data_IF_992163750752
#
_entry.id   IF_992163750752
#
_cell.length_a   1.000
_cell.length_b   1.000
_cell.length_c   1.000
_cell.angle_alpha   90.00
_cell.angle_beta   90.00
_cell.angle_gamma   90.00
#
_symmetry.space_group_name_H-M   'P 1'
#
loop_
_entity.id
_entity.type
_entity.pdbx_description
1 polymer ?
#
# COMPACT_ATOMS: atom_id res chain seq x y z
N UNK A 1 18.46 15.89 -17.74
CA UNK A 1 18.91 14.32 -17.82
C UNK A 1 17.76 13.55 -18.13
N UNK A 2 16.61 13.46 -16.96
CA UNK A 2 15.58 13.15 -16.72
C UNK A 2 14.72 13.27 -17.34
N UNK A 3 14.56 14.31 -18.13
CA UNK A 3 13.56 14.89 -18.90
C UNK A 3 13.76 14.56 -20.02
N UNK A 4 14.64 14.16 -21.03
CA UNK A 4 15.06 14.16 -21.93
C UNK A 4 14.72 12.77 -22.80
N UNK A 5 14.57 11.69 -22.07
CA UNK A 5 14.05 10.02 -22.34
C UNK A 5 12.68 10.67 -22.69
N UNK A 6 12.07 11.45 -21.54
CA UNK A 6 10.59 11.36 -22.09
C UNK A 6 9.74 11.68 -22.69
N UNK A 7 10.95 13.30 -23.08
CA UNK A 7 9.74 14.28 -23.76
C UNK A 7 10.82 14.89 -25.17
N UNK A 8 11.83 14.16 -25.34
CA UNK A 8 12.24 14.29 -27.05
C UNK A 8 11.98 14.40 -27.95
N UNK A 9 11.39 12.73 -27.91
CA UNK A 9 10.76 12.43 -29.27
C UNK A 9 9.20 12.31 -28.65
N UNK A 10 8.64 13.16 -27.84
CA UNK A 10 7.39 13.59 -27.45
C UNK A 10 6.47 14.54 -28.45
N UNK A 11 5.37 14.36 -29.29
CA UNK A 11 4.63 15.70 -30.22
C UNK A 11 4.31 16.37 -29.53
N UNK A 12 3.75 16.22 -28.18
CA UNK A 12 2.87 16.86 -26.79
C UNK A 12 3.47 18.40 -27.18
N UNK A 13 2.67 19.20 -26.15
CA UNK A 13 3.17 20.70 -26.43
C UNK A 13 4.48 20.52 -25.54
N UNK A 14 4.21 20.21 -24.58
CA UNK A 14 5.44 20.03 -23.63
C UNK A 14 6.59 19.44 -24.08
N UNK A 15 6.61 18.28 -25.36
CA UNK A 15 7.38 17.94 -25.79
C UNK A 15 8.36 19.18 -26.74
N UNK A 16 7.39 19.77 -27.74
CA UNK A 16 7.77 20.97 -28.16
C UNK A 16 8.65 21.69 -27.73
N UNK A 17 8.33 22.50 -25.91
CA UNK A 17 8.72 23.34 -25.19
C UNK A 17 10.07 22.94 -24.97
N UNK A 18 10.05 21.66 -24.57
CA UNK A 18 11.59 20.90 -23.90
C UNK A 18 12.51 21.02 -24.80
N UNK A 19 12.26 20.61 -26.07
CA UNK A 19 12.95 21.22 -26.96
C UNK A 19 13.67 22.28 -27.42
N UNK A 20 13.09 23.48 -27.29
CA UNK A 20 13.44 24.56 -27.45
C UNK A 20 14.12 25.59 -26.20
N UNK A 21 14.33 24.34 -24.75
CA UNK A 21 14.78 24.50 -23.79
C UNK A 21 15.88 23.65 -23.83
N UNK A 22 16.10 22.72 -24.47
CA UNK A 22 17.34 21.82 -24.81
C UNK A 22 17.94 22.39 -25.65
N UNK A 23 17.80 23.14 -26.78
CA UNK A 23 18.20 23.79 -27.80
C UNK A 23 19.11 24.98 -27.29
N UNK A 24 18.61 25.66 -26.53
CA UNK A 24 18.93 26.91 -25.59
C UNK A 24 19.97 26.32 -24.58
N UNK A 25 20.07 25.35 -23.66
CA UNK A 25 20.78 24.23 -23.12
C UNK A 25 22.25 24.21 -24.06
N UNK A 26 21.89 23.65 -25.11
CA UNK A 26 23.43 23.21 -25.81
C UNK A 26 23.95 24.21 -26.34
N UNK A 27 23.37 25.85 -26.55
CA UNK A 27 23.73 26.83 -27.32
C UNK A 27 25.06 27.39 -25.83
N UNK A 28 23.88 27.35 -25.28
CA UNK A 28 24.87 27.92 -23.49
C UNK A 28 26.40 27.22 -23.48
N UNK A 29 25.77 25.65 -23.50
CA UNK A 29 26.83 24.67 -23.07
C UNK A 29 28.11 24.71 -24.48
N UNK A 30 27.63 25.18 -25.25
CA UNK A 30 28.62 25.41 -26.79
C UNK A 30 29.89 26.68 -26.44
N UNK A 31 29.20 27.72 -26.25
CA UNK A 31 29.76 28.90 -25.25
C UNK A 31 30.54 28.64 -24.33
N UNK A 32 30.15 28.07 -23.00
CA UNK A 32 31.11 27.60 -22.10
C UNK A 32 32.54 26.66 -22.86
N UNK A 33 32.40 25.72 -23.81
CA UNK A 33 32.81 25.22 -24.41
C UNK A 33 33.67 25.75 -24.77
N UNK A 34 33.67 26.91 -25.53
CA UNK A 34 34.55 27.77 -26.71
C UNK A 34 35.74 28.37 -25.98
N UNK A 35 34.90 29.00 -24.62
CA UNK A 35 36.02 29.65 -24.11
C UNK A 35 35.44 29.67 -22.11
N UNK A 36 36.22 28.84 -21.43
CA UNK A 36 35.49 28.36 -20.25
C UNK A 36 35.97 29.62 -18.94
N UNK A 37 37.04 30.63 -19.69
CA UNK A 37 37.39 31.66 -18.73
C UNK A 37 36.17 32.58 -18.40
N UNK A 38 36.09 33.15 -16.91
CA UNK A 38 34.67 33.15 -16.29
C UNK A 38 34.65 35.30 -17.06
N UNK A 39 35.81 35.66 -16.86
CA UNK A 39 36.02 37.02 -17.64
C UNK A 39 35.45 36.80 -19.09
N UNK A 40 35.43 35.60 -19.53
CA UNK A 40 35.23 35.94 -21.13
C UNK A 40 33.85 35.72 -21.23
N UNK A 41 32.90 34.64 -19.86
CA UNK A 41 31.73 34.45 -20.00
C UNK A 41 31.04 35.39 -19.88
N UNK A 42 31.64 36.51 -18.61
CA UNK A 42 31.50 37.63 -18.76
C UNK A 42 30.97 39.40 -19.29
N UNK A 43 31.97 38.92 -20.31
CA UNK A 43 31.96 39.89 -21.68
C UNK A 43 30.92 39.05 -22.83
N UNK A 44 30.29 38.25 -22.82
CA UNK A 44 29.48 37.24 -23.86
C UNK A 44 27.86 38.23 -23.63
N UNK A 45 27.95 39.14 -24.76
CA UNK A 45 26.55 39.68 -25.25
C UNK A 45 25.53 38.59 -25.67
N UNK A 46 25.66 37.42 -26.14
CA UNK A 46 24.98 36.04 -26.15
C UNK A 46 24.12 35.74 -24.89
N UNK A 47 24.99 35.69 -23.86
CA UNK A 47 24.53 34.50 -22.63
C UNK A 47 23.59 34.98 -22.07
N UNK A 48 23.48 36.22 -21.72
CA UNK A 48 22.85 36.81 -20.12
C UNK A 48 20.93 36.38 -21.60
N UNK A 49 20.68 37.38 -22.62
CA UNK A 49 19.63 36.63 -23.25
C UNK A 49 19.29 35.73 -23.71
N UNK A 50 20.13 34.33 -23.51
CA UNK A 50 19.71 33.24 -23.71
C UNK A 50 19.29 32.59 -22.80
N UNK A 51 20.14 33.15 -21.15
CA UNK A 51 19.89 32.85 -20.14
C UNK A 51 17.84 33.02 -20.13
N UNK A 52 18.21 34.08 -20.13
CA UNK A 52 16.82 34.58 -19.60
C UNK A 52 15.93 34.10 -20.35
N UNK A 53 15.95 33.94 -21.83
CA UNK A 53 15.01 33.09 -22.68
C UNK A 53 14.62 32.03 -22.22
N UNK A 54 15.26 30.95 -21.69
CA UNK A 54 16.02 29.52 -20.86
C UNK A 54 15.11 29.60 -19.96
N UNK A 55 15.15 30.37 -18.75
CA UNK A 55 14.15 30.61 -17.86
C UNK A 55 12.89 30.84 -17.83
N UNK A 56 12.40 31.78 -18.61
CA UNK A 56 11.37 31.70 -18.92
C UNK A 56 10.28 30.67 -19.71
N UNK A 57 11.33 29.95 -20.49
CA UNK A 57 10.69 28.82 -21.21
C UNK A 57 10.68 27.44 -20.46
N UNK A 58 11.78 26.91 -19.27
CA UNK A 58 11.66 26.62 -17.71
C UNK A 58 9.91 26.63 -17.08
N UNK A 59 10.58 27.65 -17.03
CA UNK A 59 9.05 28.04 -16.36
C UNK A 59 7.70 27.66 -17.25
N UNK A 60 7.71 28.44 -18.33
CA UNK A 60 6.59 27.28 -18.52
C UNK A 60 6.56 25.77 -18.79
N UNK A 61 7.76 25.47 -19.18
CA UNK A 61 7.68 24.05 -19.37
C UNK A 61 7.28 23.20 -18.25
N UNK A 62 7.88 24.02 -17.08
CA UNK A 62 7.55 23.00 -15.54
C UNK A 62 5.59 23.27 -15.22
N UNK A 63 5.15 24.23 -15.61
CA UNK A 63 3.68 24.23 -15.51
C UNK A 63 3.10 22.96 -16.08
N UNK A 64 3.41 23.04 -17.28
CA UNK A 64 2.95 22.04 -18.23
C UNK A 64 3.17 20.09 -17.98
N UNK A 65 4.88 20.32 -17.36
CA UNK A 65 5.19 18.86 -16.61
C UNK A 65 4.24 18.85 -15.72
N UNK A 66 3.58 19.40 -14.54
CA UNK A 66 2.93 19.35 -13.48
C UNK A 66 1.41 19.26 -13.90
N UNK A 67 0.97 19.13 -15.31
CA UNK A 67 -0.27 18.88 -15.88
C UNK A 67 0.09 17.36 -15.92
N UNK A 68 1.16 17.19 -16.66
CA UNK A 68 0.97 15.93 -17.28
C UNK A 68 1.47 14.54 -16.08
N UNK A 69 2.50 15.47 -15.20
CA UNK A 69 3.01 14.21 -13.97
C UNK A 69 1.22 13.93 -13.30
N UNK A 70 0.24 14.98 -12.87
CA UNK A 70 -0.88 14.90 -12.50
C UNK A 70 -1.67 13.86 -13.27
N UNK A 71 -1.44 14.13 -14.84
CA UNK A 71 -2.55 13.02 -15.41
C UNK A 71 -2.11 11.87 -14.97
N UNK A 72 -0.56 11.66 -15.46
CA UNK A 72 0.05 9.85 -14.50
C UNK A 72 -0.24 9.23 -13.11
N UNK A 73 -0.41 10.47 -12.78
CA UNK A 73 -0.76 10.54 -11.19
C UNK A 73 -2.51 9.84 -11.08
N UNK A 74 -3.32 10.20 -11.64
CA UNK A 74 -4.50 10.17 -12.10
C UNK A 74 -5.15 8.82 -12.43
N UNK A 75 -3.95 7.99 -13.22
CA UNK A 75 -4.09 6.99 -14.51
C UNK A 75 -3.46 6.17 -13.32
N UNK A 76 -2.33 5.92 -12.45
CA UNK A 76 -2.12 5.30 -11.51
C UNK A 76 -1.80 6.21 -9.98
N UNK A 77 -3.04 5.94 -9.41
CA UNK A 77 -2.96 6.62 -7.73
C UNK A 77 -1.33 6.55 -6.95
N UNK A 78 -0.92 5.60 -6.92
CA UNK A 78 0.16 5.31 -5.45
C UNK A 78 1.24 5.91 -6.37
N UNK A 79 1.11 6.87 -7.30
CA UNK A 79 2.34 7.65 -7.99
C UNK A 79 1.84 8.97 -7.24
N UNK A 80 1.06 9.22 -6.39
CA UNK A 80 1.00 10.64 -5.83
C UNK A 80 1.69 10.26 -4.31
N UNK A 81 2.18 9.05 -4.25
CA UNK A 81 3.03 8.81 -2.97
C UNK A 81 4.66 9.03 -3.44
N UNK A 82 4.86 9.43 -4.70
CA UNK A 82 6.64 9.61 -4.89
C UNK A 82 6.36 10.94 -5.09
N UNK A 83 7.94 11.33 -5.14
CA UNK A 83 8.32 12.71 -5.14
C UNK A 83 8.56 12.80 -6.84
N UNK A 84 8.26 13.83 -7.22
CA UNK A 84 8.50 14.04 -8.54
C UNK A 84 9.60 13.99 -9.38
N UNK A 85 10.76 13.52 -8.88
CA UNK A 85 11.83 13.02 -9.16
C UNK A 85 12.44 11.32 -9.47
N UNK A 86 11.12 11.11 -8.98
CA UNK A 86 11.63 9.77 -8.18
C UNK A 86 10.30 9.07 -9.55
N UNK A 87 9.10 10.40 -9.86
CA UNK A 87 8.45 9.59 -10.69
C UNK A 87 9.14 9.77 -11.81
N UNK A 88 9.86 10.78 -12.41
CA UNK A 88 10.41 11.13 -13.37
C UNK A 88 11.53 10.47 -14.05
N UNK A 89 11.91 9.72 -13.10
CA UNK A 89 13.19 8.64 -13.30
C UNK A 89 12.70 7.04 -13.66
N UNK A 90 11.39 7.37 -12.77
CA UNK A 90 10.43 6.26 -13.40
C UNK A 90 9.82 5.92 -14.57
N UNK A 91 9.36 6.80 -14.90
CA UNK A 91 8.77 6.96 -16.29
C UNK A 91 9.93 7.60 -17.64
N UNK A 92 10.84 7.66 -17.29
CA UNK A 92 11.64 8.20 -18.35
C UNK A 92 13.31 6.68 -18.50
N UNK A 93 13.44 5.99 -17.58
CA UNK A 93 14.21 5.31 -17.76
C UNK A 93 13.78 3.63 -17.23
N UNK A 94 12.38 3.46 -17.16
CA UNK A 94 11.60 2.00 -17.52
C UNK A 94 11.40 1.57 -18.86
N UNK A 95 11.52 3.18 -19.65
CA UNK A 95 11.24 2.17 -21.10
C UNK A 95 12.02 0.40 -21.43
N UNK A 96 11.52 0.44 -22.96
CA UNK A 96 12.04 -0.53 -23.27
C UNK A 96 13.35 -0.24 -24.27
N UNK A 97 14.68 -0.75 -23.99
CA UNK A 97 15.93 -0.50 -24.55
C UNK A 97 16.71 0.09 -23.42
N UNK A 98 15.92 0.51 -22.58
CA UNK A 98 16.85 1.81 -21.65
C UNK A 98 18.07 0.46 -20.65
N UNK A 99 19.39 1.22 -20.91
CA UNK A 99 20.08 0.41 -20.01
C UNK A 99 19.91 0.40 -18.29
N UNK A 100 19.47 -0.58 -17.98
CA UNK A 100 19.50 -0.88 -16.35
C UNK A 100 17.80 -0.72 -16.06
N UNK A 101 16.70 -0.81 -16.85
CA UNK A 101 15.43 -0.89 -16.59
C UNK A 101 14.91 -2.17 -15.69
N UNK A 102 15.34 -3.01 -15.55
CA UNK A 102 15.06 -3.83 -14.13
C UNK A 102 15.53 -3.39 -13.00
N UNK A 103 16.61 -2.77 -12.99
CA UNK A 103 17.02 -2.31 -11.83
C UNK A 103 15.91 -0.81 -11.45
N UNK A 104 15.86 0.08 -12.09
CA UNK A 104 14.85 1.10 -12.06
C UNK A 104 13.79 0.36 -11.37
N UNK A 105 13.14 -0.63 -12.44
CA UNK A 105 11.46 -1.43 -11.81
C UNK A 105 11.75 -1.42 -10.99
N UNK A 106 12.56 -2.46 -10.57
CA UNK A 106 12.58 -3.12 -9.02
C UNK A 106 12.89 -2.16 -7.87
N UNK A 107 13.59 -0.86 -7.91
CA UNK A 107 13.97 0.15 -7.07
C UNK A 107 13.00 0.88 -6.26
N UNK A 108 11.93 0.97 -7.56
CA UNK A 108 10.68 1.97 -7.44
C UNK A 108 9.30 0.97 -7.53
N UNK A 109 9.21 -0.42 -7.94
CA UNK A 109 8.36 -1.25 -6.93
C UNK A 109 8.39 -1.39 -5.75
N UNK A 110 9.73 -1.81 -5.37
CA UNK A 110 9.90 -1.45 -3.38
C UNK A 110 9.32 -0.13 -2.64
N UNK A 111 9.06 0.85 -3.48
CA UNK A 111 8.48 2.09 -2.63
C UNK A 111 6.89 2.30 -2.59
N UNK A 112 6.56 1.59 -4.46
CA UNK A 112 5.11 1.84 -4.44
C UNK A 112 4.28 0.15 -3.84
N UNK A 113 5.04 -0.70 -3.68
CA UNK A 113 4.56 -1.75 -3.41
C UNK A 113 5.20 -2.55 -1.56
N UNK A 114 4.96 -2.48 -0.36
CA UNK A 114 5.37 -2.92 0.60
C UNK A 114 5.65 -4.06 0.56
N UNK A 115 5.00 -5.00 0.05
CA UNK A 115 5.12 -6.55 -0.12
C UNK A 115 6.61 -6.94 -1.13
N UNK A 116 6.32 -5.91 -2.04
CA UNK A 116 7.24 -6.40 -3.03
C UNK A 116 8.69 -6.28 -3.11
N UNK A 117 10.08 -6.96 -2.76
CA UNK A 117 10.97 -6.50 -2.76
C UNK A 117 11.69 -6.93 -4.09
N UNK A 118 11.49 -7.49 -4.73
CA UNK A 118 11.58 -7.30 -6.43
C UNK A 118 10.46 -8.51 -7.32
N UNK A 119 11.19 -8.71 -8.75
CA UNK A 119 10.22 -9.69 -9.32
C UNK A 119 10.77 -9.73 -10.54
N UNK A 120 9.97 -11.76 -10.73
CA UNK A 120 10.74 -12.58 -11.67
C UNK A 120 10.21 -11.91 -13.27
N UNK A 121 11.30 -11.96 -14.05
CA UNK A 121 10.35 -11.46 -15.46
C UNK A 121 10.37 -12.99 -16.45
N UNK A 122 9.70 -13.01 -17.11
CA UNK A 122 9.28 -13.82 -17.74
C UNK A 122 10.43 -14.57 -18.89
N UNK A 123 10.76 -14.79 -19.71
CA UNK A 123 11.83 -15.41 -20.28
C UNK A 123 12.11 -14.40 -21.58
N UNK A 124 11.39 -13.17 -22.50
CA UNK A 124 11.59 -12.76 -22.90
C UNK A 124 11.95 -11.35 -22.23
N UNK A 125 12.14 -11.14 -20.75
CA UNK A 125 12.53 -10.00 -20.04
C UNK A 125 10.91 -8.84 -20.16
N UNK A 126 10.01 -9.47 -20.65
CA UNK A 126 9.16 -8.45 -20.80
C UNK A 126 7.53 -8.52 -20.03
N UNK A 127 7.87 -9.55 -19.58
CA UNK A 127 6.41 -9.62 -18.68
C UNK A 127 6.88 -9.75 -17.22
N UNK A 128 6.28 -9.52 -16.16
CA UNK A 128 5.60 -10.27 -14.67
C UNK A 128 5.35 -11.43 -14.79
N UNK A 129 6.13 -12.13 -13.97
CA UNK A 129 5.33 -13.71 -13.53
C UNK A 129 5.57 -14.08 -12.11
N UNK A 130 6.41 -13.42 -11.41
CA UNK A 130 5.89 -13.62 -9.81
C UNK A 130 6.74 -12.66 -8.95
N UNK A 131 6.28 -12.24 -7.76
CA UNK A 131 6.59 -11.22 -6.83
C UNK A 131 7.57 -11.67 -5.91
N UNK A 132 8.67 -11.26 -5.69
CA UNK A 132 9.34 -12.24 -4.31
C UNK A 132 9.29 -11.30 -3.56
N UNK A 133 9.24 -11.45 -1.89
CA UNK A 133 9.57 -10.63 -0.63
C UNK A 133 11.00 -10.42 -0.29
N UNK A 134 10.49 -9.97 0.99
CA UNK A 134 11.76 -9.17 1.62
C UNK A 134 12.31 -10.28 2.31
N UNK A 135 12.13 -11.61 2.41
CA UNK A 135 12.63 -12.77 2.71
C UNK A 135 12.62 -14.20 2.16
N UNK A 136 12.53 -13.72 0.85
CA UNK A 136 12.69 -14.44 -0.63
C UNK A 136 11.02 -15.30 -0.85
N UNK A 137 10.27 -14.98 0.00
CA UNK A 137 8.90 -16.20 -0.26
C UNK A 137 8.45 -15.38 -1.99
N UNK A 138 8.22 -16.54 -2.79
CA UNK A 138 7.77 -16.17 -3.90
C UNK A 138 6.48 -16.21 -4.07
N UNK A 139 5.66 -15.40 -4.68
CA UNK A 139 4.11 -15.24 -5.07
C UNK A 139 3.79 -15.49 -6.29
N UNK A 140 3.24 -16.67 -7.26
CA UNK A 140 3.14 -17.08 -8.51
C UNK A 140 1.89 -16.09 -8.67
N UNK A 141 2.17 -15.40 -9.90
CA UNK A 141 0.98 -14.40 -10.98
C UNK A 141 0.57 -15.60 -11.37
N UNK A 142 -1.58 -15.63 -11.55
CA UNK A 142 -1.95 -16.32 -12.34
C UNK A 142 -2.01 -15.97 -13.39
N UNK A 143 -1.66 -14.89 -14.37
CA UNK A 143 -1.36 -14.41 -15.61
C UNK A 143 0.23 -13.48 -15.85
N UNK A 144 0.49 -14.06 -16.46
CA UNK A 144 1.68 -12.77 -16.83
C UNK A 144 1.52 -11.16 -16.59
N UNK A 145 2.11 -10.75 -16.30
CA UNK A 145 1.50 -8.99 -16.59
C UNK A 145 3.03 -8.23 -17.70
N UNK A 146 2.21 -7.88 -18.90
CA UNK A 146 2.93 -7.24 -19.71
C UNK A 146 3.90 -5.79 -19.23
N UNK A 147 4.75 -5.75 -19.56
CA UNK A 147 5.39 -4.06 -19.20
C UNK A 147 5.73 -3.45 -20.28
N UNK A 148 5.37 -4.15 -21.75
CA UNK A 148 5.74 -3.00 -22.59
C UNK A 148 4.82 -2.07 -23.32
N UNK A 149 4.20 -1.11 -22.09
CA UNK A 149 3.24 0.02 -22.27
C UNK A 149 3.92 0.87 -21.26
N UNK A 150 2.95 1.77 -21.17
CA UNK A 150 2.91 3.35 -20.53
C UNK A 150 3.33 2.72 -19.05
N UNK A 151 4.12 3.08 -18.11
CA UNK A 151 4.41 2.82 -17.05
C UNK A 151 3.38 2.80 -16.22
N UNK A 152 2.39 3.62 -15.94
CA UNK A 152 1.41 4.37 -15.35
C UNK A 152 0.05 2.82 -15.36
N UNK A 153 0.43 2.32 -16.56
CA UNK A 153 -0.89 1.29 -17.53
C UNK A 153 -0.38 0.19 -16.53
N UNK A 154 1.16 -0.36 -17.01
CA UNK A 154 1.67 -2.10 -16.62
C UNK A 154 1.71 -2.04 -15.24
N UNK A 155 1.81 -0.79 -14.38
CA UNK A 155 1.32 -1.01 -12.95
C UNK A 155 0.30 -0.97 -12.57
N UNK A 156 -0.90 -0.05 -13.33
CA UNK A 156 -2.37 -0.61 -12.94
C UNK A 156 -2.62 -2.16 -13.22
N UNK A 157 -1.99 -2.63 -13.98
CA UNK A 157 -2.29 -3.99 -14.63
C UNK A 157 -1.96 -4.94 -13.34
N UNK A 158 -0.60 -4.30 -13.32
CA UNK A 158 -0.08 -5.53 -12.29
C UNK A 158 -1.09 -5.19 -10.72
N UNK A 159 -1.08 -4.10 -10.09
CA UNK A 159 -1.86 -4.06 -8.94
C UNK A 159 -3.27 -4.97 -9.23
N UNK A 160 -4.06 -4.81 -10.45
CA UNK A 160 -5.29 -5.77 -10.76
C UNK A 160 -4.89 -7.27 -10.31
N UNK A 161 -3.61 -7.74 -10.93
CA UNK A 161 -3.48 -9.43 -11.23
C UNK A 161 -3.14 -9.26 -9.61
N UNK A 162 -2.10 -8.75 -9.14
CA UNK A 162 -2.07 -9.32 -7.85
C UNK A 162 -3.40 -9.60 -7.11
N UNK A 163 -4.12 -8.77 -6.87
CA UNK A 163 -5.43 -8.62 -6.71
C UNK A 163 -6.26 -9.79 -6.99
N UNK A 164 -6.18 -10.30 -8.47
CA UNK A 164 -7.31 -11.03 -8.71
C UNK A 164 -6.52 -12.72 -8.37
N UNK A 165 -5.06 -12.78 -8.15
CA UNK A 165 -3.81 -13.62 -8.24
C UNK A 165 -4.25 -14.26 -6.46
N UNK A 166 -4.32 -12.80 -5.62
CA UNK A 166 -4.23 -13.41 -4.57
C UNK A 166 -5.74 -13.60 -4.12
N UNK A 167 -7.08 -13.08 -4.30
CA UNK A 167 -8.46 -13.83 -4.56
C UNK A 167 -8.33 -14.94 -5.08
N UNK A 168 -8.02 -15.43 -5.61
CA UNK A 168 -7.94 -16.95 -6.19
C UNK A 168 -7.48 -17.67 -5.68
N UNK A 169 -6.11 -17.64 -5.34
CA UNK A 169 -5.27 -18.64 -4.42
C UNK A 169 -5.83 -18.72 -2.94
N UNK A 170 -6.37 -17.57 -2.38
CA UNK A 170 -7.34 -17.26 -0.82
C UNK A 170 -8.15 -18.08 -0.98
N UNK A 171 -9.10 -18.27 -2.33
CA UNK A 171 -10.44 -19.11 -2.33
C UNK A 171 -10.01 -20.55 -2.75
N UNK A 172 -8.89 -20.67 -3.83
CA UNK A 172 -8.54 -22.16 -3.64
C UNK A 172 -8.01 -23.07 -2.22
N UNK A 173 -7.10 -22.19 -1.10
CA UNK A 173 -6.95 -22.48 -0.56
C UNK A 173 -7.65 -22.63 1.08
N UNK A 174 -8.85 -22.01 0.68
CA UNK A 174 -10.10 -22.11 2.10
C UNK A 174 -10.60 -23.38 1.20
N UNK A 175 -11.49 -23.55 0.19
CA UNK A 175 -12.61 -24.27 -0.32
C UNK A 175 -11.78 -26.11 -0.59
N UNK A 176 -10.23 -26.07 -1.05
CA UNK A 176 -9.15 -27.22 -0.89
C UNK A 176 -8.12 -27.86 0.29
N UNK A 177 -7.84 -26.71 1.33
CA UNK A 177 -6.98 -27.13 1.99
C UNK A 177 -6.93 -28.20 2.81
N UNK A 178 -7.21 -29.02 2.54
CA UNK A 178 -7.35 -30.37 4.13
C UNK A 178 -5.55 -30.17 4.50
N UNK A 179 -5.40 -29.79 6.12
CA UNK A 179 -4.32 -29.58 6.55
C UNK A 179 -3.57 -31.25 6.89
N UNK A 180 -4.38 -32.10 6.58
CA UNK A 180 -3.73 -33.49 6.52
C UNK A 180 -3.17 -33.96 5.37
N UNK A 181 -1.75 -33.49 5.17
CA UNK A 181 -0.73 -34.42 4.59
C UNK A 181 0.03 -33.52 3.55
N UNK A 182 -0.59 -32.00 3.59
CA UNK A 182 0.75 -31.06 2.76
C UNK A 182 1.63 -30.50 3.79
N UNK A 183 2.67 -30.57 3.16
CA UNK A 183 3.64 -28.79 3.53
C UNK A 183 2.93 -27.66 4.30
N UNK A 184 2.76 -27.54 5.60
CA UNK A 184 2.24 -26.54 6.47
C UNK A 184 2.98 -24.86 5.45
N UNK A 185 3.96 -24.74 4.72
CA UNK A 185 4.72 -23.78 3.95
C UNK A 185 4.37 -23.27 2.32
N UNK A 186 3.85 -24.68 2.08
CA UNK A 186 4.22 -24.56 0.64
C UNK A 186 3.36 -23.44 -0.03
N UNK A 187 2.45 -22.45 0.67
CA UNK A 187 1.78 -21.05 0.43
C UNK A 187 2.13 -19.91 1.11
N UNK A 188 2.17 -18.55 0.28
CA UNK A 188 2.24 -17.34 0.71
C UNK A 188 2.07 -17.36 2.59
N UNK A 189 2.33 -16.66 3.36
CA UNK A 189 2.43 -16.58 4.69
C UNK A 189 1.09 -15.33 4.54
N UNK A 190 0.76 -14.51 4.17
CA UNK A 190 -0.53 -14.07 3.86
C UNK A 190 -2.09 -14.34 3.71
N UNK A 191 -1.88 -15.67 2.54
CA UNK A 191 -2.98 -17.05 2.04
C UNK A 191 -2.95 -18.05 3.66
N UNK A 192 -1.87 -18.21 4.21
CA UNK A 192 -1.95 -19.22 5.32
C UNK A 192 -2.71 -18.60 6.48
N UNK A 193 -2.15 -17.49 6.81
CA UNK A 193 -2.78 -16.62 8.07
C UNK A 193 -4.11 -16.26 7.71
N UNK A 194 -5.00 -15.83 6.02
CA UNK A 194 -6.28 -15.56 6.44
C UNK A 194 -6.41 -17.06 6.43
N UNK A 195 -6.36 -17.73 5.76
CA UNK A 195 -7.18 -19.53 6.02
C UNK A 195 -7.89 -19.43 7.00
N UNK A 196 -6.49 -19.18 7.91
CA UNK A 196 -6.27 -19.66 9.72
C UNK A 196 -7.66 -18.91 10.28
N UNK A 197 -7.41 -17.75 9.66
CA UNK A 197 -8.29 -16.22 10.58
C UNK A 197 -10.03 -16.80 10.51
N UNK A 198 -10.25 -17.79 8.96
CA UNK A 198 -11.50 -17.66 8.95
C UNK A 198 -11.70 -19.32 9.40
N UNK A 199 -10.78 -20.82 9.81
CA UNK A 199 -11.44 -21.78 10.10
C UNK A 199 -11.76 -21.37 11.41
N UNK A 200 -10.55 -20.60 11.90
CA UNK A 200 -10.22 -20.29 13.71
C UNK A 200 -11.83 -19.65 14.01
N UNK A 201 -12.23 -18.50 13.29
CA UNK A 201 -13.71 -18.11 13.68
C UNK A 201 -14.97 -19.35 13.51
N UNK A 202 -14.75 -20.20 12.21
CA UNK A 202 -15.82 -20.78 11.95
C UNK A 202 -15.85 -22.37 13.53
N UNK A 203 -14.62 -22.44 13.60
CA UNK A 203 -14.33 -23.55 14.76
C UNK A 203 -14.75 -22.83 16.15
N UNK A 204 -14.75 -21.48 16.70
CA UNK A 204 -15.08 -21.39 17.42
C UNK A 204 -16.09 -21.09 17.45
N UNK A 205 -17.13 -20.41 16.59
CA UNK A 205 -18.60 -20.26 16.41
C UNK A 205 -19.23 -22.08 16.92
N UNK A 206 -18.95 -22.69 15.82
CA UNK A 206 -19.18 -24.12 16.34
C UNK A 206 -18.66 -24.66 17.58
N UNK A 207 -17.97 -24.21 18.07
CA UNK A 207 -17.92 -24.85 19.52
C UNK A 207 -18.33 -23.67 20.68
N UNK A 208 -19.06 -22.64 20.45
CA UNK A 208 -19.37 -22.03 21.78
C UNK A 208 -20.81 -22.96 21.78
N UNK A 209 -21.63 -22.96 19.69
CA UNK A 209 -23.01 -23.59 19.77
C UNK A 209 -22.92 -24.31 20.71
N UNK A 210 -21.78 -25.96 20.48
CA UNK A 210 -21.72 -26.97 20.63
C UNK A 210 -21.42 -27.61 22.29
N UNK A 211 -20.79 -26.15 22.60
CA UNK A 211 -20.23 -26.61 24.19
C UNK A 211 -18.52 -26.94 24.12
N UNK A 212 -17.74 -27.00 23.11
CA UNK A 212 -16.74 -27.66 22.67
C UNK A 212 -15.70 -27.23 23.59
N UNK A 213 -15.66 -25.39 23.17
CA UNK A 213 -14.81 -24.92 23.60
C UNK A 213 -13.29 -25.06 24.52
N UNK A 214 -13.58 -26.24 25.20
CA UNK A 214 -12.36 -26.66 25.74
C UNK A 214 -11.28 -28.06 24.65
N UNK A 215 -12.05 -28.13 23.66
CA UNK A 215 -11.98 -29.28 23.02
C UNK A 215 -11.16 -28.30 21.64
N UNK A 216 -11.99 -27.26 21.73
CA UNK A 216 -10.92 -25.87 20.69
C UNK A 216 -9.76 -26.11 20.93
N UNK A 217 -10.43 -25.59 22.56
CA UNK A 217 -8.18 -25.37 23.03
C UNK A 217 -7.16 -26.15 22.85
N UNK A 218 -7.85 -27.11 23.05
CA UNK A 218 -7.05 -28.47 23.01
C UNK A 218 -6.27 -29.04 21.79
N UNK A 219 -7.31 -28.39 20.79
CA UNK A 219 -6.87 -28.67 18.89
C UNK A 219 -6.13 -27.47 18.87
N UNK A 220 -6.23 -26.41 19.01
CA UNK A 220 -5.05 -24.97 18.64
C UNK A 220 -4.12 -25.28 19.75
N UNK A 221 -4.15 -25.74 20.66
CA UNK A 221 -2.34 -25.96 21.40
C UNK A 221 -1.86 -27.09 20.35
N UNK A 222 -2.82 -28.07 19.71
CA UNK A 222 -1.43 -29.26 19.11
C UNK A 222 -1.84 -28.82 17.77
N UNK A 223 -2.01 -27.46 17.11
CA UNK A 223 -1.73 -26.85 16.14
C UNK A 223 -0.17 -26.28 16.42
N UNK A 224 -0.54 -25.07 17.21
CA UNK A 224 0.57 -24.49 17.63
C UNK A 224 2.11 -25.40 18.04
N UNK A 225 2.33 -26.63 18.94
CA UNK A 225 2.59 -26.96 18.64
C UNK A 225 3.50 -28.08 17.63
N UNK A 226 2.44 -28.39 16.28
CA UNK A 226 2.85 -29.15 15.12
C UNK A 226 3.80 -27.37 14.52
N UNK A 227 3.26 -26.83 14.50
CA UNK A 227 4.00 -25.39 13.73
C UNK A 227 5.34 -25.12 14.92
N UNK A 228 5.34 -25.38 16.24
CA UNK A 228 6.63 -25.33 16.90
C UNK A 228 8.05 -26.39 16.58
N UNK A 229 7.27 -27.42 16.06
CA UNK A 229 7.97 -28.37 16.00
C UNK A 229 8.28 -28.77 14.38
N UNK A 230 7.78 -28.05 13.58
CA UNK A 230 8.20 -27.66 12.13
C UNK A 230 9.04 -27.41 11.26
N UNK A 231 10.37 -27.93 11.39
CA UNK A 231 11.06 -27.90 10.35
C UNK A 231 11.20 -26.85 9.07
N UNK A 232 11.91 -25.70 9.19
CA UNK A 232 11.69 -24.82 8.45
C UNK A 232 13.49 -24.83 7.28
N UNK A 233 13.30 -24.98 5.94
CA UNK A 233 14.25 -24.72 5.08
C UNK A 233 15.11 -23.52 5.09
N UNK A 234 13.89 -22.80 4.80
CA UNK A 234 14.57 -20.98 4.82
C UNK A 234 14.37 -19.65 5.90
N UNK A 235 14.87 -18.58 5.44
CA UNK A 235 14.38 -17.68 6.17
C UNK A 235 12.86 -17.38 6.01
N UNK A 236 12.74 -17.87 4.64
CA UNK A 236 10.91 -17.44 4.37
C UNK A 236 10.22 -18.33 5.34
N UNK A 237 10.59 -19.71 5.39
CA UNK A 237 10.06 -20.49 5.81
C UNK A 237 9.72 -20.49 7.83
N UNK A 238 10.76 -19.67 8.19
CA UNK A 238 10.94 -19.39 9.52
C UNK A 238 10.10 -18.74 9.94
N UNK A 239 9.83 -17.18 8.83
CA UNK A 239 9.26 -16.00 9.09
C UNK A 239 7.44 -16.70 9.09
N UNK A 240 7.46 -17.64 8.01
CA UNK A 240 6.18 -18.02 7.78
C UNK A 240 5.63 -18.86 9.34
N UNK A 241 6.76 -19.55 9.99
CA UNK A 241 6.35 -20.43 10.99
C UNK A 241 5.83 -19.65 12.05
N UNK A 242 7.05 -18.65 12.13
CA UNK A 242 6.78 -17.49 13.51
C UNK A 242 5.28 -17.30 13.10
N UNK A 243 4.67 -16.37 12.24
CA UNK A 243 3.26 -15.88 12.13
C UNK A 243 2.52 -16.73 12.54
N UNK A 244 2.37 -17.79 11.79
CA UNK A 244 1.40 -18.96 12.53
C UNK A 244 1.36 -19.52 14.09
N UNK A 245 2.49 -19.46 14.51
CA UNK A 245 2.90 -19.79 15.99
C UNK A 245 2.40 -18.03 16.48
N UNK A 246 2.42 -16.84 16.46
CA UNK A 246 1.85 -15.84 16.98
C UNK A 246 0.38 -15.76 16.57
N UNK A 247 -0.04 -16.05 15.59
CA UNK A 247 -1.69 -16.19 15.41
C UNK A 247 -2.45 -17.82 16.36
N UNK A 248 -1.62 -18.78 16.31
CA UNK A 248 -2.34 -19.73 17.34
C UNK A 248 -2.08 -19.43 18.76
N UNK A 249 -1.42 -18.55 19.11
CA UNK A 249 -0.88 -17.61 20.60
C UNK A 249 -2.30 -17.07 20.61
N UNK A 250 -2.44 -16.38 20.19
CA UNK A 250 -3.50 -15.24 20.05
C UNK A 250 -4.91 -16.05 20.18
N UNK A 251 -4.95 -16.96 18.97
CA UNK A 251 -6.31 -17.84 19.59
C UNK A 251 -6.61 -18.88 20.54
N UNK A 252 -5.47 -19.38 21.04
CA UNK A 252 -5.44 -19.79 22.75
C UNK A 252 -5.50 -18.79 23.81
N UNK A 253 -5.43 -17.38 23.69
CA UNK A 253 -5.81 -16.55 24.71
C UNK A 253 -7.27 -15.81 24.51
N UNK A 254 -7.98 -16.28 23.42
CA UNK A 254 -9.02 -16.11 22.96
C UNK A 254 -10.29 -17.20 23.66
N UNK A 255 -9.42 -18.04 23.52
CA UNK A 255 -10.33 -19.33 23.16
C UNK A 255 -10.61 -19.56 25.33
N UNK A 256 -9.24 -19.13 26.03
CA UNK A 256 -9.24 -19.13 27.48
C UNK A 256 -10.34 -18.05 28.01
N UNK A 257 -10.07 -17.08 27.17
CA UNK A 257 -11.10 -16.14 27.69
C UNK A 257 -12.93 -16.38 27.93
N UNK A 258 -12.98 -17.03 26.65
CA UNK A 258 -14.09 -17.41 26.63
C UNK A 258 -14.65 -18.53 27.25
N UNK A 259 -13.94 -19.59 27.74
CA UNK A 259 -14.04 -20.46 28.86
C UNK A 259 -13.84 -19.98 29.99
N UNK A 260 -13.12 -18.97 30.40
CA UNK A 260 -13.21 -18.76 31.67
C UNK A 260 -14.86 -17.65 32.27
N UNK A 261 -15.07 -17.29 31.23
CA UNK A 261 -16.00 -16.34 31.02
C UNK A 261 -17.52 -17.18 30.69
N UNK A 262 -17.38 -18.65 30.22
CA UNK A 262 -18.55 -19.33 30.21
C UNK A 262 -19.45 -18.64 29.31
N UNK A 263 -18.60 -18.28 27.93
CA UNK A 263 -19.30 -17.90 26.75
C UNK A 263 -20.53 -19.00 25.95
N UNK A 264 -21.42 -19.07 26.16
CA UNK A 264 -22.30 -19.84 25.15
C UNK A 264 -22.98 -19.81 23.92
N UNK A 265 -22.69 -18.53 23.65
CA UNK A 265 -23.80 -17.77 22.52
C UNK A 265 -23.17 -17.03 21.68
N UNK A 266 -22.47 -16.97 20.20
CA UNK A 266 -21.85 -15.78 19.69
C UNK A 266 -22.46 -14.86 19.38
N UNK A 267 -23.66 -14.69 20.02
CA UNK A 267 -24.25 -12.90 20.19
C UNK A 267 -23.59 -12.35 21.62
N UNK A 268 -22.69 -13.05 22.12
CA UNK A 268 -21.62 -12.66 23.30
C UNK A 268 -20.83 -11.73 22.80
N UNK A 269 -21.09 -10.63 23.76
CA UNK A 269 -20.06 -9.46 23.58
C UNK A 269 -18.48 -9.88 23.49
N UNK A 270 -18.34 -10.87 24.38
CA UNK A 270 -16.53 -10.89 23.94
C UNK A 270 -16.41 -12.05 23.37
N UNK A 271 -17.36 -12.36 22.27
CA UNK A 271 -16.73 -12.84 20.98
C UNK A 271 -17.23 -12.55 19.63
N UNK A 272 -17.93 -11.13 20.15
CA UNK A 272 -18.24 -10.19 18.92
C UNK A 272 -17.23 -9.02 18.95
N UNK A 273 -16.61 -8.40 20.24
CA UNK A 273 -15.07 -8.02 20.25
C UNK A 273 -14.28 -8.75 19.89
N UNK A 274 -13.85 -9.68 19.44
CA UNK A 274 -13.05 -9.77 18.45
C UNK A 274 -12.73 -10.02 17.18
N UNK A 275 -11.83 -10.02 16.66
CA UNK A 275 -11.60 -9.50 15.07
C UNK A 275 -11.77 -10.96 14.37
N UNK A 276 -13.01 -10.73 13.25
CA UNK A 276 -13.63 -12.62 12.97
C UNK A 276 -13.32 -12.69 11.09
N UNK A 277 -13.49 -13.59 10.79
CA UNK A 277 -12.56 -13.64 9.14
C UNK A 277 -13.98 -14.56 8.99
N UNK A 278 -14.79 -14.31 7.76
CA UNK A 278 -15.47 -14.79 7.58
C UNK A 278 -15.60 -15.21 5.73
N UNK A 279 -15.78 -15.85 5.00
CA UNK A 279 -16.38 -16.07 3.59
C UNK A 279 -17.39 -16.31 3.38
N UNK A 280 -17.59 -15.18 2.50
CA UNK A 280 -19.17 -15.11 2.37
C UNK A 280 -19.36 -16.24 1.12
N UNK A 281 -21.06 -16.22 0.86
CA UNK A 281 -21.63 -17.06 -0.32
C UNK A 281 -21.56 -16.79 -1.37
N UNK A 282 -20.93 -15.28 -1.70
CA UNK A 282 -20.54 -14.62 -2.85
C UNK A 282 -19.29 -14.28 -3.17
N UNK A 283 -18.73 -15.41 -2.05
CA UNK A 283 -16.83 -15.75 -2.42
C UNK A 283 -16.01 -14.41 -1.78
N UNK A 284 -16.65 -13.36 -1.52
CA UNK A 284 -16.18 -12.25 -0.60
C UNK A 284 -15.48 -12.45 0.66
N UNK A 285 -14.23 -12.39 0.75
CA UNK A 285 -13.52 -12.61 2.43
C UNK A 285 -13.98 -10.98 3.44
N UNK A 286 -14.72 -11.22 4.08
CA UNK A 286 -14.82 -10.12 5.31
C UNK A 286 -14.52 -10.34 6.44
N UNK A 287 -13.91 -9.16 6.55
CA UNK A 287 -13.84 -8.57 8.64
C UNK A 287 -14.46 -8.78 9.46
N UNK A 288 -15.16 -8.89 10.72
CA UNK A 288 -16.15 -8.24 11.57
C UNK A 288 -15.40 -8.04 12.56
N UNK A 289 -15.73 -7.04 13.69
CA UNK A 289 -15.67 -6.62 14.99
C UNK A 289 -16.17 -5.53 15.39
N UNK A 290 -17.14 -6.01 16.63
CA UNK A 290 -17.81 -5.05 16.85
C UNK A 290 -19.15 -5.12 15.92
N UNK A 291 -19.97 -3.83 16.02
CA UNK A 291 -20.40 -3.68 14.32
C UNK A 291 -19.89 -3.16 12.96
N UNK A 292 -18.66 -3.29 12.99
CA UNK A 292 -18.28 -2.87 12.15
C UNK A 292 -17.92 -4.34 11.36
N UNK A 293 -18.10 -4.16 9.70
CA UNK A 293 -17.77 -5.19 9.03
C UNK A 293 -16.87 -4.33 7.24
N UNK A 294 -15.77 -5.04 7.11
CA UNK A 294 -14.85 -4.51 6.33
C UNK A 294 -14.79 -5.82 5.14
N UNK A 295 -14.70 -5.29 3.90
CA UNK A 295 -13.44 -6.29 3.30
C UNK A 295 -12.03 -6.25 3.12
N UNK A 296 -11.89 -7.70 2.62
CA UNK A 296 -10.35 -7.92 2.86
C UNK A 296 -9.89 -6.99 1.27
N UNK A 297 -8.66 -6.32 1.46
CA UNK A 297 -8.81 -5.84 -0.10
C UNK A 297 -7.66 -6.37 -0.96
N UNK A 298 -6.83 -7.44 -0.16
CA UNK A 298 -5.71 -8.53 -1.13
C UNK A 298 -4.66 -7.48 -1.57
N UNK A 299 -4.37 -6.56 -0.88
CA UNK A 299 -2.89 -6.18 -1.04
C UNK A 299 -2.07 -7.38 -1.09
N UNK A 300 -1.08 -7.47 -1.76
CA UNK A 300 0.23 -8.03 -1.32
C UNK A 300 1.27 -7.88 -0.55
N UNK A 301 1.37 -8.28 1.00
CA UNK A 301 2.24 -7.85 2.30
C UNK A 301 3.10 -8.94 2.04
N UNK A 302 3.81 -9.76 1.29
CA UNK A 302 4.51 -10.51 1.61
C UNK A 302 4.67 -11.46 2.85
N UNK A 303 5.56 -11.40 3.50
CA UNK A 303 5.90 -12.37 5.06
C UNK A 303 5.20 -11.37 5.92
N UNK A 304 5.30 -10.19 5.99
CA UNK A 304 5.08 -9.11 7.17
C UNK A 304 2.99 -8.99 7.10
N UNK A 305 2.11 -9.41 7.46
CA UNK A 305 0.54 -9.72 7.36
C UNK A 305 0.58 -9.31 8.83
N UNK A 306 0.84 -8.29 9.35
CA UNK A 306 0.19 -7.58 10.12
C UNK A 306 0.07 -8.89 11.36
N UNK A 307 0.96 -9.73 11.22
CA UNK A 307 1.12 -10.80 12.99
C UNK A 307 2.02 -10.44 13.90
N UNK A 308 2.20 -9.93 15.30
CA UNK A 308 2.84 -9.72 15.83
C UNK A 308 1.94 -9.99 17.44
N UNK A 309 2.12 -10.00 18.22
CA UNK A 309 1.95 -10.32 20.15
C UNK A 309 1.35 -9.66 20.41
N UNK A 310 0.04 -10.29 20.09
CA UNK A 310 -1.36 -9.28 20.55
C UNK A 310 -1.79 -8.91 21.83
N UNK A 311 -1.93 -7.94 22.25
CA UNK A 311 -2.32 -7.26 23.83
C UNK A 311 -3.64 -7.26 23.69
N UNK A 312 -3.83 -7.00 25.13
CA UNK A 312 -5.06 -6.60 25.52
C UNK A 312 -5.41 -4.92 24.84
N UNK A 313 -4.10 -4.32 25.19
CA UNK A 313 -4.30 -2.66 24.29
C UNK A 313 -4.65 -3.20 23.19
N UNK A 314 -3.26 -3.64 22.47
CA UNK A 314 -3.82 -3.57 20.99
C UNK A 314 -5.26 -4.21 20.52
N UNK A 315 -6.06 -4.91 21.28
CA UNK A 315 -7.23 -5.17 20.76
C UNK A 315 -8.38 -4.03 21.09
N UNK A 316 -7.94 -3.68 22.12
CA UNK A 316 -9.18 -2.29 22.06
C UNK A 316 -8.70 -1.59 21.40
N UNK A 317 -7.36 -0.72 20.98
CA UNK A 317 -7.19 -0.36 20.04
C UNK A 317 -7.94 -0.41 18.63
N UNK A 318 -7.78 -1.66 17.99
CA UNK A 318 -8.16 -2.47 16.94
C UNK A 318 -9.75 -1.83 16.56
N UNK A 319 -10.68 -2.52 18.16
CA UNK A 319 -11.77 -2.10 18.15
C UNK A 319 -12.29 -1.06 18.39
N UNK A 320 -11.61 0.53 18.70
CA UNK A 320 -11.74 1.29 18.07
C UNK A 320 -11.70 2.36 17.25
N UNK A 321 -10.75 1.53 16.66
CA UNK A 321 -10.54 1.55 14.99
C UNK A 321 -11.66 1.29 14.10
N UNK A 322 -11.96 -0.20 14.52
CA UNK A 322 -12.99 -0.60 12.95
C UNK A 322 -14.45 0.56 13.62
N UNK A 323 -14.75 0.78 15.26
CA UNK A 323 -15.74 1.15 15.53
C UNK A 323 -16.10 2.82 14.76
N UNK A 324 -14.65 3.41 15.00
CA UNK A 324 -14.96 4.60 14.29
C UNK A 324 -15.08 4.24 12.67
N UNK A 325 -14.24 3.66 11.97
CA UNK A 325 -14.67 3.86 10.59
C UNK A 325 -15.97 3.22 10.31
N UNK A 326 -16.71 2.07 11.03
CA UNK A 326 -18.23 1.72 11.31
C UNK A 326 -18.93 3.17 10.93
N UNK A 327 -18.52 4.15 11.56
CA UNK A 327 -19.51 5.45 11.99
C UNK A 327 -18.77 6.52 10.83
N UNK A 328 -17.87 6.30 9.86
CA UNK A 328 -17.29 7.11 9.15
C UNK A 328 -17.09 8.15 9.39
N UNK A 329 -15.93 7.77 10.70
CA UNK A 329 -14.92 8.92 11.46
C UNK A 329 -13.39 8.12 10.66
N UNK A 330 -12.64 9.25 11.83
CA UNK A 330 -11.02 9.11 11.92
C UNK A 330 -11.08 8.48 13.18
N UNK A 331 -9.59 7.77 12.80
CA UNK A 331 -9.33 6.91 14.12
C UNK A 331 -8.16 8.13 15.07
N UNK A 332 -7.74 8.51 15.85
CA UNK A 332 -6.72 8.89 16.32
C UNK A 332 -6.77 8.59 17.88
N UNK A 333 -5.23 7.44 17.45
CA UNK A 333 -4.64 6.60 18.75
C UNK A 333 -4.15 7.86 19.50
N UNK A 334 -3.96 8.39 20.60
CA UNK A 334 -2.83 9.08 21.26
C UNK A 334 -2.14 8.24 22.13
N UNK A 335 -1.37 9.05 22.55
CA UNK A 335 -0.12 8.44 23.70
C UNK A 335 1.27 8.75 23.85
N UNK A 336 2.15 7.90 24.79
CA UNK A 336 3.36 8.44 24.96
C UNK A 336 4.47 7.91 23.47
N UNK A 337 5.48 8.29 23.12
CA UNK A 337 6.27 7.67 22.32
C UNK A 337 6.55 6.59 22.51
N UNK A 338 6.49 5.33 21.57
CA UNK A 338 6.97 4.22 21.52
C UNK A 338 5.82 3.25 21.96
N UNK A 339 5.08 4.18 22.23
CA UNK A 339 4.04 3.02 22.36
C UNK A 339 3.07 1.83 21.56
N UNK A 340 3.65 2.32 20.15
CA UNK A 340 3.33 0.85 19.44
C UNK A 340 1.96 1.66 18.29
N UNK A 341 1.68 2.70 18.61
CA UNK A 341 0.48 3.32 18.26
C UNK A 341 0.62 3.34 16.64
N UNK A 342 1.42 3.36 15.71
CA UNK A 342 1.80 3.77 14.50
C UNK A 342 1.67 2.17 13.99
N UNK A 343 2.08 1.25 14.54
CA UNK A 343 2.60 -0.29 14.33
C UNK A 343 0.73 -1.02 14.69
N UNK A 344 0.33 -0.27 15.55
CA UNK A 344 -0.80 -0.67 16.10
C UNK A 344 -2.30 -0.50 14.34
N UNK A 345 -1.99 0.81 13.70
CA UNK A 345 -2.77 0.84 12.80
C UNK A 345 -2.09 0.41 11.40
N UNK A 346 -1.03 0.13 11.48
CA UNK A 346 0.00 -0.80 10.16
C UNK A 346 -0.62 -2.07 10.67
N UNK A 347 -0.81 -2.82 11.78
CA UNK A 347 -1.17 -4.10 12.19
C UNK A 347 -2.61 -4.49 11.34
N UNK A 348 -3.46 -3.41 11.85
CA UNK A 348 -4.81 -3.91 11.55
C UNK A 348 -4.86 -3.65 10.11
N UNK A 349 -4.41 -2.57 9.17
CA UNK A 349 -4.34 -2.43 7.94
C UNK A 349 -3.66 -4.21 7.32
N UNK A 350 -2.63 -4.75 7.63
CA UNK A 350 -1.87 -5.74 7.59
C UNK A 350 -3.20 -6.85 7.30
N UNK A 351 -3.97 -7.38 8.58
CA UNK A 351 -4.11 -8.39 8.44
C UNK A 351 -5.81 -8.15 7.84
N UNK A 352 -6.32 -6.98 7.46
CA UNK A 352 -7.33 -6.55 6.42
C UNK A 352 -6.49 -6.89 4.89
N UNK A 353 -5.55 -6.44 4.88
CA UNK A 353 -5.04 -6.99 3.63
C UNK A 353 -5.17 -5.76 2.73
N UNK A 354 -5.04 -4.38 3.36
CA UNK A 354 -4.99 -3.03 3.04
C UNK A 354 -3.83 -2.44 2.89
N UNK A 355 -3.05 -1.39 1.80
CA UNK A 355 -2.54 -0.79 2.01
C UNK A 355 -2.31 0.09 3.18
N UNK A 356 -1.07 0.35 3.97
CA UNK A 356 -1.32 1.09 5.27
C UNK A 356 0.21 2.17 4.62
N UNK A 357 0.05 3.28 3.67
CA UNK A 357 0.87 4.18 3.76
C UNK A 357 0.87 5.18 5.74
N UNK A 358 2.75 4.97 5.75
CA UNK A 358 2.43 6.39 7.18
C UNK A 358 3.43 7.14 6.47
N UNK A 359 2.87 8.71 6.78
CA UNK A 359 3.45 9.50 6.59
C UNK A 359 3.87 10.67 7.94
N UNK A 360 4.97 10.37 8.03
CA UNK A 360 5.33 11.40 9.00
C UNK A 360 5.68 13.31 9.23
N UNK A 361 4.83 13.86 10.20
CA UNK A 361 4.23 15.15 9.44
C UNK A 361 5.64 15.90 10.16
N UNK A 362 5.96 17.31 8.94
CA UNK A 362 6.77 18.16 9.66
C UNK A 362 6.28 19.56 9.65
N UNK A 363 6.76 20.42 9.86
CA UNK A 363 6.60 21.67 9.34
C UNK A 363 6.92 22.52 7.99
N UNK A 364 7.44 21.64 7.49
CA UNK A 364 7.47 22.28 6.20
C UNK A 364 6.90 21.70 4.81
N UNK A 365 5.72 20.43 5.51
CA UNK A 365 4.16 20.59 5.01
C UNK A 365 3.79 21.14 4.79
N UNK A 366 3.38 22.07 3.53
CA UNK A 366 2.34 22.91 3.12
C UNK A 366 0.52 22.05 3.09
N UNK A 367 -0.04 22.44 2.86
CA UNK A 367 -1.96 22.46 2.48
C UNK A 367 -2.25 21.73 1.03
N UNK A 368 -0.82 22.07 0.31
CA UNK A 368 -0.85 21.17 -1.04
C UNK A 368 -0.79 20.46 -1.32
N UNK A 369 0.84 19.53 -0.37
CA UNK A 369 1.04 18.21 -0.32
C UNK A 369 0.19 17.48 0.17
N UNK A 370 -0.10 17.95 1.36
CA UNK A 370 -1.30 17.29 2.18
C UNK A 370 -2.37 16.71 1.04
N UNK A 371 -3.21 18.18 0.84
CA UNK A 371 -4.39 17.75 -0.44
C UNK A 371 -4.03 16.45 -1.51
N UNK A 372 -2.24 17.01 -2.09
CA UNK A 372 -1.71 15.72 -2.78
C UNK A 372 -2.01 13.90 -2.32
N UNK A 373 -1.53 13.91 -1.25
CA UNK A 373 -1.64 12.50 -0.26
C UNK A 373 -2.82 12.23 -0.24
N UNK A 374 -3.67 13.37 0.24
CA UNK A 374 -5.13 13.19 0.45
C UNK A 374 -5.91 12.35 -0.79
N UNK A 375 -5.55 13.15 -2.33
CA UNK A 375 -6.28 12.44 -3.20
C UNK A 375 -5.79 11.45 -3.82
N UNK A 376 -4.60 10.89 -3.50
CA UNK A 376 -3.84 9.33 -3.48
C UNK A 376 -4.48 8.88 -2.53
N UNK A 377 -4.36 9.06 -1.12
CA UNK A 377 -5.11 8.23 -0.14
C UNK A 377 -6.99 7.50 -0.59
N UNK A 378 -7.85 9.11 -1.20
CA UNK A 378 -8.92 8.78 -1.21
C UNK A 378 -8.64 8.24 -2.97
N UNK A 379 -8.02 8.35 -3.83
CA UNK A 379 -8.32 6.99 -4.92
C UNK A 379 -7.65 6.00 -5.29
N UNK A 380 -6.87 5.58 -4.40
CA UNK A 380 -6.28 4.01 -4.30
C UNK A 380 -7.36 3.39 -3.07
N UNK A 381 -7.98 3.70 -2.23
CA UNK A 381 -8.71 3.04 -1.21
C UNK A 381 -7.54 2.84 -0.12
N UNK A 382 -6.43 3.48 0.24
CA UNK A 382 -5.46 2.71 0.93
C UNK A 382 -5.71 3.95 2.33
N UNK A 383 -5.34 3.33 3.29
CA UNK A 383 -5.28 3.66 4.25
C UNK A 383 -3.89 5.04 5.12
N UNK A 384 -3.96 5.97 5.32
CA UNK A 384 -3.10 6.72 5.53
C UNK A 384 -2.77 7.32 7.20
N UNK A 385 -1.48 6.93 7.79
CA UNK A 385 -1.51 7.26 9.22
C UNK A 385 -0.41 8.12 9.14
N UNK A 386 -1.18 9.25 9.25
CA UNK A 386 -0.24 10.91 9.92
C UNK A 386 0.08 10.62 11.15
N UNK A 387 1.73 10.37 10.92
CA UNK A 387 2.38 10.74 12.13
C UNK A 387 3.19 11.79 12.65
N UNK A 388 2.94 12.03 14.16
CA UNK A 388 3.73 13.69 14.86
C UNK A 388 2.36 14.56 13.87
N UNK A 389 1.32 14.75 13.67
CA UNK A 389 -0.07 15.47 12.97
C UNK A 389 -0.15 16.96 13.77
N UNK A 390 0.62 16.87 14.81
CA UNK A 390 0.91 18.14 15.51
C UNK A 390 2.06 18.75 15.09
N UNK A 391 2.71 18.61 14.79
CA UNK A 391 3.66 19.47 14.03
C UNK A 391 3.11 20.67 13.15
N UNK A 392 2.37 19.57 12.58
CA UNK A 392 1.60 21.24 10.97
C UNK A 392 1.65 22.41 11.16
N UNK A 393 1.54 23.61 10.76
CA UNK A 393 1.39 24.77 10.84
C UNK A 393 0.18 24.71 11.35
N UNK A 394 -0.11 25.98 11.85
CA UNK A 394 -2.03 26.57 12.29
C UNK A 394 -2.66 26.67 11.27
N UNK A 395 -1.51 27.05 10.22
CA UNK A 395 -2.45 27.39 8.76
C UNK A 395 -2.85 26.42 8.09
N UNK A 396 -1.72 25.13 7.71
CA UNK A 396 -1.58 23.79 7.06
C UNK A 396 -2.91 23.21 7.92
N UNK A 397 -2.79 23.11 9.09
CA UNK A 397 -4.01 22.68 9.84
C UNK A 397 -5.19 22.79 9.44
N UNK A 398 -5.28 24.16 9.55
CA UNK A 398 -6.89 24.48 9.09
C UNK A 398 -7.05 24.24 7.59
N UNK A 399 -6.23 24.47 6.98
CA UNK A 399 -6.51 23.91 5.11
C UNK A 399 -7.12 22.94 5.12
N UNK A 400 -6.42 21.94 6.02
CA UNK A 400 -6.22 20.46 5.50
C UNK A 400 -7.52 19.59 6.90
N UNK A 401 -7.90 20.29 7.36
CA UNK A 401 -9.41 20.51 8.46
C UNK A 401 -10.70 20.77 7.44
N UNK A 402 -10.31 21.37 6.52
CA UNK A 402 -11.57 21.80 5.60
C UNK A 402 -11.41 20.69 4.40
N UNK A 403 -10.06 20.21 3.90
CA UNK A 403 -10.03 19.01 2.80
C UNK A 403 -10.76 17.70 3.46
N UNK A 404 -10.32 17.46 4.74
CA UNK A 404 -10.60 16.10 5.80
C UNK A 404 -12.42 16.15 5.95
N UNK A 405 -12.76 17.63 6.00
CA UNK A 405 -14.90 17.61 6.87
C UNK A 405 -14.80 17.33 4.62
N UNK A 406 -14.56 17.46 4.24
CA UNK A 406 -15.22 17.15 2.45
C UNK A 406 -15.20 15.59 2.51
N UNK A 407 -13.68 14.90 2.52
CA UNK A 407 -13.90 13.64 2.17
C UNK A 407 -14.81 13.00 3.51
N UNK A 408 -14.95 13.17 4.82
CA UNK A 408 -15.83 13.05 5.49
C UNK A 408 -17.13 12.96 5.13
N UNK A 409 -17.80 14.25 4.64
CA UNK A 409 -18.99 14.11 4.20
C UNK A 409 -19.29 13.45 2.71
N UNK A 410 -18.52 13.55 2.59
CA UNK A 410 -18.68 12.23 0.77
C UNK A 410 -18.58 10.66 1.60
N UNK A 411 -17.70 10.41 2.47
CA UNK A 411 -17.83 9.02 2.98
C UNK A 411 -19.35 8.56 3.60
N UNK A 412 -19.85 9.65 3.96
CA UNK A 412 -20.54 9.33 4.87
C UNK A 412 -22.24 9.28 3.84
N UNK A 413 -22.27 9.88 2.63
CA UNK A 413 -23.17 9.71 1.72
C UNK A 413 -23.26 8.22 1.32
N UNK A 414 -24.79 7.90 1.25
CA UNK A 414 -25.39 6.44 0.58
C UNK A 414 -24.54 5.95 -0.47
N UNK A 415 -24.19 4.83 -0.48
CA UNK A 415 -23.60 4.03 -1.53
C UNK A 415 -23.95 4.91 -2.87
N UNK A 416 -25.11 5.09 -3.04
CA UNK A 416 -26.24 4.94 -4.61
C UNK A 416 -26.03 6.68 -4.47
N UNK A 417 -25.19 7.34 -3.97
CA UNK A 417 -24.69 8.79 -4.27
C UNK A 417 -23.33 8.77 -4.81
N UNK A 418 -23.50 9.62 -5.64
CA UNK A 418 -21.47 9.91 -6.52
C UNK A 418 -21.14 11.10 -4.85
N UNK A 419 -19.90 9.99 -4.78
CA UNK A 419 -19.59 10.38 -3.76
C UNK A 419 -18.10 11.43 -3.80
N UNK A 420 -18.27 13.04 -4.12
CA UNK A 420 -17.65 13.89 -4.20
C UNK A 420 -16.87 14.34 -3.02
N UNK A 421 -15.63 14.48 -2.77
CA UNK A 421 -15.21 15.42 -1.96
C UNK A 421 -14.16 16.19 -2.73
N UNK A 422 -13.83 17.42 -2.39
CA UNK A 422 -13.31 18.74 -3.27
C UNK A 422 -11.68 18.82 -2.17
N UNK A 423 -10.89 18.58 -3.11
CA UNK A 423 -9.01 18.46 -2.58
C UNK A 423 -8.10 19.00 -3.47
N UNK A 424 -7.67 20.01 -2.69
CA UNK A 424 -6.92 21.30 -3.25
C UNK A 424 -7.75 21.94 -4.47
N UNK A 425 -9.60 21.69 -4.59
CA UNK A 425 -10.27 22.65 -5.77
C UNK A 425 -10.51 21.49 -6.86
N UNK A 426 -9.73 20.12 -6.65
CA UNK A 426 -10.43 18.87 -7.12
C UNK A 426 -10.79 18.70 -7.19
N UNK A 427 -12.68 17.81 -7.70
CA UNK A 427 -13.06 16.25 -7.17
C UNK A 427 -12.61 15.48 -7.22
N UNK A 428 -13.00 14.42 -6.08
CA UNK A 428 -12.29 13.10 -5.99
C UNK A 428 -13.15 12.45 -5.21
N UNK A 429 -13.57 10.86 -6.31
CA UNK A 429 -14.17 10.12 -5.97
C UNK A 429 -13.63 9.30 -4.57
N UNK A 430 -14.24 9.27 -3.23
CA UNK A 430 -13.58 8.78 -2.42
C UNK A 430 -14.26 6.88 -1.92
#
# INVERSE_FOLDING_TARGET
>A
MYLEPILYNDDSELGMKFRKVDQGFRQVARILDSDPRISALLQSARLQPTLDSISEQLTACQSELNVYIDEKRSIFPRLYFLSDDDLLELLGQARDGADGREIVIQSHLKKLFPGITSVRLGPSGMSITALCSHYGEIFQLDHPVDIDCSVEVWLKNLESEIRLSLKNLSLKCIENYNMQGQDPFSLPTQILCLAQNIRFTERAERAISSKELYKLKANVEKENNYYATAEAEDESENQKRQALILQCAHYESVVETLIENNVTSTNDWLWQKQLRFYLLKTKEIVAEMGLARMSYSYEYLGVNTGQFVRTEQADECFLILTQSLHLGLMGNPFGPAGTGKTESVKALGGLLGRLVLIFNCDEAMDAECMGRLLSGLALSGAWGCFDEFNRLSSATLAAVSHQLASLLAAIRQRPDAQRIALLNGKQVEP
#
